data_IF_749685680469
#
_entry.id   IF_749685680469
#
_cell.length_a   1.000
_cell.length_b   1.000
_cell.length_c   1.000
_cell.angle_alpha   90.00
_cell.angle_beta   90.00
_cell.angle_gamma   90.00
#
_symmetry.space_group_name_H-M   'P 1'
#
loop_
_entity.id
_entity.type
_entity.pdbx_description
1 polymer ?
#
# COMPACT_ATOMS: atom_id res chain seq x y z
N UNK A 1 -5.28 6.68 3.21
CA UNK A 1 -4.94 5.37 2.98
C UNK A 1 -3.31 4.85 3.40
N UNK A 2 -2.88 4.06 3.72
CA UNK A 2 -1.32 4.24 3.74
C UNK A 2 -1.43 2.61 3.23
N UNK A 3 -0.05 2.73 2.10
CA UNK A 3 0.53 1.13 1.70
C UNK A 3 2.11 1.15 2.42
N UNK A 4 2.70 0.21 3.15
CA UNK A 4 3.97 0.10 3.31
C UNK A 4 4.50 -0.86 2.92
N UNK A 5 6.14 -0.93 1.93
CA UNK A 5 6.79 -1.53 1.39
C UNK A 5 7.67 -1.69 2.21
N UNK A 6 8.83 -2.78 1.88
CA UNK A 6 9.86 -3.14 2.56
C UNK A 6 11.17 -2.40 1.82
N UNK A 7 12.16 -2.14 2.33
CA UNK A 7 13.48 -1.46 1.49
C UNK A 7 13.23 -0.32 0.38
N UNK A 8 14.47 -0.42 0.04
CA UNK A 8 14.29 1.37 -0.27
C UNK A 8 13.18 2.03 -1.28
N UNK A 9 13.56 2.68 -1.28
CA UNK A 9 12.37 3.67 -2.42
C UNK A 9 12.90 3.53 -3.79
N UNK A 10 12.33 3.13 -4.51
CA UNK A 10 12.69 3.48 -6.05
C UNK A 10 12.77 5.04 -6.49
N UNK A 11 13.73 5.60 -7.78
CA UNK A 11 14.30 6.90 -8.14
C UNK A 11 13.43 7.53 -8.52
N UNK A 12 12.41 6.96 -9.41
CA UNK A 12 11.05 7.94 -10.15
C UNK A 12 9.99 7.23 -9.52
N UNK A 13 10.06 7.13 -7.88
CA UNK A 13 8.66 6.52 -7.20
C UNK A 13 7.14 7.47 -6.80
N UNK A 14 6.64 7.28 -7.38
CA UNK A 14 4.74 8.24 -7.31
C UNK A 14 4.94 7.97 -5.65
N UNK A 15 5.26 8.82 -4.34
CA UNK A 15 4.56 8.65 -3.45
C UNK A 15 2.96 8.33 -3.15
N UNK A 16 2.45 9.15 -4.03
CA UNK A 16 0.96 8.60 -4.06
C UNK A 16 -0.13 8.27 -5.04
N UNK A 17 -0.90 7.44 -4.84
CA UNK A 17 -1.79 7.22 -5.75
C UNK A 17 -2.94 7.21 -5.76
N UNK A 18 -3.34 8.05 -6.34
CA UNK A 18 -4.75 9.28 -5.56
C UNK A 18 -4.61 9.35 -4.48
N UNK A 19 -5.67 9.05 -3.41
CA UNK A 19 -5.80 9.36 -1.84
C UNK A 19 -4.96 8.22 -1.36
N UNK A 20 -4.21 7.31 -1.60
CA UNK A 20 -3.09 6.31 -1.10
C UNK A 20 -1.94 6.98 -1.02
N UNK A 21 -1.21 7.13 -0.09
CA UNK A 21 0.18 7.33 0.08
C UNK A 21 1.14 5.99 0.49
N UNK A 22 1.91 5.62 -0.73
CA UNK A 22 3.10 4.95 -0.34
C UNK A 22 4.46 4.96 -0.02
N UNK A 23 4.80 4.24 1.49
CA UNK A 23 5.90 4.85 2.25
C UNK A 23 6.78 3.00 2.19
N UNK A 24 7.66 3.61 1.85
CA UNK A 24 8.81 2.80 1.70
C UNK A 24 9.91 2.41 3.08
N UNK A 25 10.63 1.52 3.54
CA UNK A 25 11.08 1.37 4.59
C UNK A 25 12.08 1.50 5.01
N UNK A 26 12.82 1.62 3.59
CA UNK A 26 14.43 1.99 3.31
C UNK A 26 15.32 0.87 4.38
N UNK A 27 15.56 1.34 5.41
CA UNK A 27 16.68 0.12 6.35
C UNK A 27 15.55 -0.27 7.51
N UNK A 28 14.61 0.28 7.75
CA UNK A 28 13.74 -0.21 8.67
C UNK A 28 12.58 -1.63 7.72
N UNK A 29 11.70 -2.44 8.35
CA UNK A 29 11.27 -2.93 7.66
C UNK A 29 9.48 -2.36 7.76
N UNK A 30 8.63 -2.78 6.85
CA UNK A 30 7.04 -2.11 6.70
C UNK A 30 6.43 -2.36 7.98
N UNK A 31 6.91 -3.64 8.84
CA UNK A 31 5.82 -4.15 10.16
C UNK A 31 6.72 -3.34 11.20
N UNK A 32 7.62 -3.05 11.26
CA UNK A 32 7.90 -1.82 12.29
C UNK A 32 7.58 -0.43 11.83
N UNK A 33 7.59 -0.08 11.05
CA UNK A 33 6.93 1.28 10.69
C UNK A 33 5.42 1.68 10.85
N UNK A 34 4.60 0.34 10.81
CA UNK A 34 3.12 -0.11 10.80
C UNK A 34 2.85 -0.30 12.21
N UNK A 35 3.73 -0.63 13.12
CA UNK A 35 3.91 -0.91 14.18
C UNK A 35 3.92 0.38 15.40
N UNK A 36 4.65 0.88 14.65
CA UNK A 36 5.56 2.45 15.38
C UNK A 36 4.11 3.43 15.33
N UNK A 37 3.22 3.10 13.62
CA UNK A 37 2.59 4.31 13.20
C UNK A 37 1.18 4.02 13.84
N UNK A 38 0.75 2.75 14.49
CA UNK A 38 -0.58 2.74 14.81
C UNK A 38 -0.24 2.70 16.65
N UNK A 39 0.59 3.26 17.14
CA UNK A 39 1.53 3.25 18.43
C UNK A 39 0.61 4.74 18.58
N UNK A 40 0.85 5.32 17.82
CA UNK A 40 0.58 6.78 17.71
C UNK A 40 -1.12 6.97 17.70
N UNK A 41 -2.15 6.15 17.47
CA UNK A 41 -3.43 6.56 17.22
C UNK A 41 -4.36 5.52 17.54
N UNK A 42 -5.88 5.58 17.61
CA UNK A 42 -6.55 4.50 17.55
C UNK A 42 -7.28 4.20 16.48
N UNK A 43 -8.56 3.23 16.28
CA UNK A 43 -9.51 3.17 15.09
C UNK A 43 -8.35 2.68 13.95
N UNK A 44 -6.98 1.89 13.87
CA UNK A 44 -6.79 1.63 12.89
C UNK A 44 -6.90 0.18 12.25
N UNK A 45 -7.90 -0.18 10.54
CA UNK A 45 -7.56 -1.10 10.33
C UNK A 45 -6.38 -1.47 9.52
N UNK A 46 -5.81 -2.70 9.98
CA UNK A 46 -4.25 -2.78 9.45
C UNK A 46 -4.48 -4.33 8.59
N UNK A 47 -4.40 -4.59 7.11
CA UNK A 47 -4.56 -5.48 6.34
C UNK A 47 -3.47 -5.93 6.20
N UNK A 48 -2.81 -7.52 6.57
CA UNK A 48 -1.86 -8.47 6.88
C UNK A 48 -2.25 -9.74 6.82
N UNK A 49 -1.55 -10.22 5.81
CA UNK A 49 -1.23 -12.00 6.48
C UNK A 49 -0.59 -12.63 7.53
N UNK A 50 0.17 -11.47 7.77
CA UNK A 50 1.63 -11.90 8.81
C UNK A 50 0.87 -12.01 10.16
N UNK A 51 1.38 -13.27 10.67
CA UNK A 51 0.73 -13.50 11.97
C UNK A 51 1.99 -12.91 13.45
N UNK A 52 3.17 -12.45 13.11
CA UNK A 52 4.02 -11.84 13.63
C UNK A 52 3.24 -10.55 13.59
N UNK A 53 3.70 -9.61 12.29
CA UNK A 53 2.81 -8.56 12.47
C UNK A 53 1.77 -8.56 13.08
N UNK A 54 0.42 -9.08 13.39
CA UNK A 54 -1.00 -9.05 13.97
C UNK A 54 -0.79 -9.12 14.72
N UNK A 55 0.13 -10.19 15.47
CA UNK A 55 0.23 -10.38 16.80
C UNK A 55 1.20 -8.78 17.71
N UNK A 56 1.88 -8.31 17.11
CA UNK A 56 2.77 -7.51 17.21
C UNK A 56 1.67 -6.13 17.62
N UNK A 57 0.74 -5.91 17.25
CA UNK A 57 -0.48 -4.53 17.01
C UNK A 57 -1.50 -5.23 17.67
N UNK A 58 -1.77 -6.38 17.67
CA UNK A 58 -2.66 -6.53 18.46
C UNK A 58 -2.94 -6.08 19.61
N UNK A 59 -2.32 -5.68 20.56
CA UNK A 59 -2.25 -5.58 21.60
C UNK A 59 -3.07 -3.68 22.08
N UNK A 60 -3.05 -3.22 20.45
CA UNK A 60 -3.04 -1.65 20.62
C UNK A 60 -4.21 -0.84 19.56
N UNK A 61 -5.34 -1.97 20.38
CA UNK A 61 -6.60 -1.12 19.59
C UNK A 61 -6.87 -1.00 18.38
N UNK A 62 -6.40 -2.00 17.25
CA UNK A 62 -6.31 -1.98 16.03
C UNK A 62 -7.01 -3.29 15.40
N UNK A 63 -7.91 -3.29 14.56
CA UNK A 63 -8.34 -4.06 13.64
C UNK A 63 -7.68 -4.54 12.39
N UNK A 64 -7.35 -6.14 13.11
CA UNK A 64 -6.29 -6.72 12.18
C UNK A 64 -6.94 -7.32 10.63
N UNK A 65 -7.24 -6.96 9.74
CA UNK A 65 -8.09 -7.46 8.41
C UNK A 65 -6.99 -8.43 7.17
N UNK A 66 -7.86 -9.29 7.34
CA UNK A 66 -7.46 -10.57 6.34
C UNK A 66 -7.31 -10.14 5.17
N UNK A 67 -5.84 -9.92 4.64
CA UNK A 67 -6.05 -9.80 3.08
C UNK A 67 -7.28 -10.14 1.93
N UNK A 68 -7.63 -11.51 2.15
CA UNK A 68 -8.45 -12.36 1.13
C UNK A 68 -10.49 -11.61 1.90
N UNK A 69 -10.83 -11.04 2.76
CA UNK A 69 -10.94 -10.57 3.27
C UNK A 69 -11.60 -9.17 2.66
N UNK A 70 -10.18 -8.26 2.48
CA UNK A 70 -10.21 -7.22 2.13
C UNK A 70 -10.18 -6.69 0.91
N UNK A 71 -10.06 -7.89 -0.04
CA UNK A 71 -10.00 -8.27 -1.58
C UNK A 71 -11.34 -8.76 -1.86
N UNK A 72 -12.55 -9.58 -1.03
CA UNK A 72 -13.56 -9.50 -1.26
C UNK A 72 -14.69 -8.17 -0.99
N UNK A 73 -14.14 -7.27 -0.26
CA UNK A 73 -14.62 -5.97 -0.01
C UNK A 73 -14.53 -5.09 -1.14
N UNK A 74 -13.37 -4.75 -1.39
CA UNK A 74 -13.22 -4.23 -2.86
C UNK A 74 -13.36 -4.68 -4.26
N UNK A 75 -13.76 -5.73 -4.22
CA UNK A 75 -14.48 -6.32 -5.41
C UNK A 75 -16.27 -5.98 -5.55
N UNK A 76 -16.71 -5.73 -4.44
CA UNK A 76 -17.89 -5.27 -4.05
C UNK A 76 -17.83 -4.17 -4.18
N UNK A 77 -16.96 -3.16 -4.48
CA UNK A 77 -17.19 -1.69 -4.39
C UNK A 77 -17.61 -1.66 -5.66
N UNK A 78 -18.70 -0.37 -5.87
CA UNK A 78 -19.20 -0.03 -7.05
C UNK A 78 -17.81 0.26 -7.79
N UNK A 79 -17.81 -0.10 -9.45
CA UNK A 79 -17.02 0.85 -10.19
C UNK A 79 -16.90 2.28 -9.80
N UNK A 80 -15.74 2.68 -9.31
CA UNK A 80 -15.56 4.36 -9.19
C UNK A 80 -15.63 4.98 -10.73
N UNK A 81 -15.88 6.21 -11.57
CA UNK A 81 -15.62 6.55 -12.49
C UNK A 81 -13.90 6.35 -12.44
N UNK A 82 -13.33 5.34 -13.02
CA UNK A 82 -12.43 4.95 -13.68
C UNK A 82 -12.09 6.34 -14.85
N UNK A 83 -10.94 7.27 -14.23
CA UNK A 83 -10.58 8.25 -15.06
C UNK A 83 -9.66 6.89 -15.77
N UNK A 84 -9.92 6.41 -16.75
CA UNK A 84 -9.19 5.27 -17.00
C UNK A 84 -7.73 6.58 -17.82
N UNK A 85 -6.76 6.49 -17.39
CA UNK A 85 -4.90 7.19 -17.91
C UNK A 85 -4.44 6.10 -18.74
N UNK A 86 -5.55 5.30 -19.36
CA UNK A 86 -4.98 3.85 -20.24
C UNK A 86 -4.24 5.16 -21.33
N UNK A 87 -4.56 5.92 -21.77
CA UNK A 87 -4.01 6.46 -22.76
C UNK A 87 -2.64 7.41 -22.82
N UNK A 88 -2.25 7.73 -20.97
CA UNK A 88 -1.27 7.74 -20.51
C UNK A 88 -0.57 6.89 -20.16
N UNK A 89 -0.93 5.58 -19.70
CA UNK A 89 -0.52 4.58 -19.85
C UNK A 89 0.84 4.02 -21.32
N UNK A 90 -0.41 4.21 -22.24
CA UNK A 90 -0.13 3.81 -23.67
C UNK A 90 0.91 4.65 -23.86
N UNK A 91 0.78 5.83 -23.95
CA UNK A 91 2.03 6.61 -23.73
C UNK A 91 2.77 6.61 -23.46
N UNK A 92 3.21 6.33 -22.31
CA UNK A 92 4.74 6.41 -21.11
C UNK A 92 5.05 5.08 -21.75
N UNK A 93 4.53 3.89 -22.37
CA UNK A 93 4.78 2.56 -22.29
C UNK A 93 5.30 3.02 -23.84
N UNK A 94 5.09 3.99 -24.61
CA UNK A 94 5.72 3.59 -26.11
C UNK A 94 7.01 4.26 -26.03
N UNK A 95 7.12 5.50 -25.08
CA UNK A 95 8.56 6.10 -25.19
C UNK A 95 9.72 5.33 -25.23
N UNK A 96 10.89 5.16 -26.27
CA UNK A 96 11.49 4.01 -26.33
C UNK A 96 12.60 4.79 -24.61
N UNK A 97 12.32 5.29 -24.27
CA UNK A 97 13.40 5.94 -22.69
C UNK A 97 12.63 4.81 -21.89
N UNK A 98 11.89 4.41 -21.48
CA UNK A 98 11.38 3.61 -21.03
C UNK A 98 11.25 2.09 -21.16
N UNK A 99 11.63 1.28 -22.27
CA UNK A 99 11.45 -0.30 -22.77
C UNK A 99 12.18 -0.69 -21.96
N UNK A 100 13.21 -0.22 -20.96
CA UNK A 100 13.68 -1.19 -20.34
C UNK A 100 14.16 -0.97 -18.98
N UNK A 101 13.66 -0.37 -17.99
CA UNK A 101 13.22 -0.02 -16.99
C UNK A 101 12.29 -1.37 -16.09
N UNK A 102 12.80 -2.73 -16.00
CA UNK A 102 12.44 -3.44 -14.97
C UNK A 102 13.84 -4.04 -14.20
#
# INVERSE_FOLDING_TARGET
>A
MACYFDGSEPENFGRHLGSVSVIFGGARSADDLIANRVATGSGWKVVTADRGLASRIQRRQVEVVNPAAFMAELEMLPAGEEKVAGDEWLTWFSDPKNRNIF
#
